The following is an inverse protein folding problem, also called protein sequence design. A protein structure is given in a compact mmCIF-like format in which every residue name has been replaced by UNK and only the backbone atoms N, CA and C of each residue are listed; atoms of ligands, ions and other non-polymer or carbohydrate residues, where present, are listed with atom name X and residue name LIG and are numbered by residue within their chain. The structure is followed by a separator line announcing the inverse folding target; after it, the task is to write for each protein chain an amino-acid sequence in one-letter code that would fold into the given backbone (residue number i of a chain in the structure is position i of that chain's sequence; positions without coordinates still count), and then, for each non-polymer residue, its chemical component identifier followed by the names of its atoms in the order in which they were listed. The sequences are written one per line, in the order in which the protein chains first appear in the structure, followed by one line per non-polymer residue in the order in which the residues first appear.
data_IF_199370775673
#
_entry.id   IF_199370775673
#
_cell.length_a   1.000
_cell.length_b   1.000
_cell.length_c   1.000
_cell.angle_alpha   90.00
_cell.angle_beta   90.00
_cell.angle_gamma   90.00
#
_symmetry.space_group_name_H-M   'P 1'
#
loop_
_entity.id
_entity.type
_entity.pdbx_description
1 polymer ?
#
# COMPACT_ATOMS: atom_id res chain seq x y z
N UNK A 1 20.92 34.88 9.71
CA UNK A 1 20.38 33.52 10.63
C UNK A 1 19.31 32.82 10.49
N UNK A 2 18.03 33.45 10.36
CA UNK A 2 16.69 33.11 10.04
C UNK A 2 16.86 31.99 8.57
N UNK A 3 17.33 32.67 7.46
CA UNK A 3 17.04 31.93 6.49
C UNK A 3 18.16 31.23 6.44
N UNK A 4 19.07 30.63 7.01
CA UNK A 4 20.11 29.46 6.91
C UNK A 4 18.75 28.57 7.75
N UNK A 5 18.24 28.77 9.07
CA UNK A 5 17.51 27.51 9.21
C UNK A 5 16.37 27.47 8.45
N UNK A 6 15.73 28.38 8.30
CA UNK A 6 14.87 27.97 7.12
C UNK A 6 14.78 27.31 6.04
N UNK A 7 16.64 27.77 5.27
CA UNK A 7 16.91 26.63 3.94
C UNK A 7 17.11 24.89 4.81
N UNK A 8 17.73 24.72 5.89
CA UNK A 8 17.77 23.73 6.53
C UNK A 8 16.69 22.65 6.64
N UNK A 9 15.43 23.76 7.49
CA UNK A 9 14.36 23.54 7.53
C UNK A 9 13.64 22.83 6.43
N UNK A 10 13.67 23.33 5.40
CA UNK A 10 12.91 23.09 3.55
C UNK A 10 14.35 21.62 3.38
N UNK A 11 15.12 21.58 3.29
CA UNK A 11 16.16 20.47 3.07
C UNK A 11 15.75 19.30 3.69
N UNK A 12 15.47 19.47 5.20
CA UNK A 12 14.97 18.14 6.29
C UNK A 12 13.62 17.84 5.40
N UNK A 13 12.68 18.83 5.30
CA UNK A 13 10.74 18.27 4.70
C UNK A 13 11.08 17.75 3.61
N UNK A 14 11.66 18.28 2.25
CA UNK A 14 12.11 17.25 1.19
C UNK A 14 12.89 16.06 1.36
N UNK A 15 13.65 15.87 2.30
CA UNK A 15 14.04 14.06 2.58
C UNK A 15 13.01 13.52 2.87
N UNK A 16 12.45 14.10 4.39
CA UNK A 16 11.06 13.66 5.08
C UNK A 16 10.38 12.96 3.67
N UNK A 17 10.10 13.70 2.95
CA UNK A 17 8.75 13.72 1.88
C UNK A 17 9.34 12.40 0.76
N UNK A 18 10.69 12.68 0.12
CA UNK A 18 11.41 11.46 -0.09
C UNK A 18 10.77 10.16 0.21
N UNK A 19 11.79 9.85 1.61
CA UNK A 19 11.53 9.17 2.08
C UNK A 19 9.98 8.27 2.33
N UNK A 20 9.28 8.65 2.65
CA UNK A 20 7.93 8.70 2.50
C UNK A 20 7.27 7.81 1.28
N UNK A 21 8.21 8.21 0.09
CA UNK A 21 7.50 7.53 -1.14
C UNK A 21 8.72 6.74 -1.76
N UNK A 22 9.71 6.72 -1.53
CA UNK A 22 11.11 5.78 -1.80
C UNK A 22 11.32 4.67 -0.63
N UNK A 23 10.92 4.67 0.65
CA UNK A 23 10.89 3.69 1.77
C UNK A 23 10.47 2.57 1.10
N UNK A 24 9.12 2.56 0.84
CA UNK A 24 8.15 1.75 0.49
C UNK A 24 8.48 0.60 -0.59
N UNK A 25 9.08 1.56 -1.97
CA UNK A 25 9.68 0.57 -2.86
C UNK A 25 10.63 0.12 -2.33
N UNK A 26 11.77 -0.26 -1.62
CA UNK A 26 12.31 -0.86 -1.42
C UNK A 26 12.06 -1.91 -0.58
N UNK A 27 10.69 -2.16 0.19
CA UNK A 27 10.06 -3.31 0.32
C UNK A 27 9.39 -4.04 -0.56
N UNK A 28 9.69 -4.85 -1.42
CA UNK A 28 8.86 -5.13 -2.22
C UNK A 28 8.66 -6.72 -1.86
N UNK A 29 7.27 -6.84 -2.28
CA UNK A 29 6.64 -8.84 -2.00
C UNK A 29 5.51 -9.28 -2.68
N UNK A 30 6.42 -10.61 -2.50
CA UNK A 30 5.05 -11.18 -3.68
C UNK A 30 4.16 -12.21 -3.11
N UNK A 31 3.19 -12.30 -2.92
CA UNK A 31 2.34 -13.32 -2.30
C UNK A 31 1.03 -14.17 -3.16
N UNK A 32 1.28 -15.39 -2.67
CA UNK A 32 0.22 -15.81 -3.43
C UNK A 32 -0.61 -16.95 -2.90
N UNK A 33 -1.98 -16.81 -3.09
CA UNK A 33 -2.89 -17.76 -2.59
C UNK A 33 -4.56 -17.32 -2.96
N UNK A 34 -5.39 -17.68 -2.29
CA UNK A 34 -6.51 -17.76 -2.45
C UNK A 34 -7.38 -16.19 -2.13
N UNK A 35 -7.71 -15.26 -2.97
CA UNK A 35 -8.92 -14.16 -2.37
C UNK A 35 -9.79 -14.27 -1.55
N UNK A 36 -9.78 -14.18 -0.48
CA UNK A 36 -10.62 -14.42 0.58
C UNK A 36 -12.00 -13.45 0.21
N UNK A 37 -11.51 -12.05 0.48
CA UNK A 37 -12.79 -11.01 0.60
C UNK A 37 -11.77 -9.85 0.13
N UNK A 38 -12.84 -9.02 -0.84
CA UNK A 38 -12.31 -7.84 -0.99
C UNK A 38 -13.41 -6.47 0.20
N UNK A 39 -12.64 -5.63 0.63
CA UNK A 39 -13.55 -4.66 1.47
C UNK A 39 -13.16 -2.96 1.40
N UNK A 40 -14.00 -2.11 1.42
CA UNK A 40 -13.41 -0.80 2.39
C UNK A 40 -13.56 -0.45 3.94
N UNK A 41 -12.58 0.35 4.43
CA UNK A 41 -12.73 0.66 5.81
C UNK A 41 -11.83 2.08 5.90
N UNK A 42 -12.67 2.39 6.84
CA UNK A 42 -12.31 4.23 7.14
C UNK A 42 -10.95 4.12 7.32
N UNK A 43 -10.17 4.88 6.61
CA UNK A 43 -8.48 5.33 6.81
C UNK A 43 -8.28 5.70 8.37
N UNK A 44 -7.02 5.17 8.86
CA UNK A 44 -7.12 5.55 9.95
C UNK A 44 -6.96 6.90 10.42
N UNK A 45 -5.97 7.31 9.52
CA UNK A 45 -5.10 8.55 9.56
C UNK A 45 -6.17 10.01 8.59
N UNK A 46 -6.96 9.55 7.56
CA UNK A 46 -7.52 10.36 6.93
C UNK A 46 -9.57 9.84 6.91
N UNK A 47 -9.99 11.28 6.46
CA UNK A 47 -11.31 10.82 6.02
C UNK A 47 -11.81 10.28 5.42
N UNK A 48 -11.26 9.74 4.14
CA UNK A 48 -11.30 8.71 3.33
C UNK A 48 -11.93 7.18 3.55
N UNK A 49 -12.13 6.62 2.73
CA UNK A 49 -11.82 4.94 2.65
C UNK A 49 -10.99 4.27 1.88
N UNK A 50 -10.24 3.37 2.61
CA UNK A 50 -9.36 2.90 1.72
C UNK A 50 -9.87 1.08 1.25
N UNK A 51 -9.05 0.48 0.35
CA UNK A 51 -9.57 -0.31 0.02
C UNK A 51 -8.77 -1.42 0.17
N UNK A 52 -9.18 -2.71 0.30
CA UNK A 52 -8.30 -3.88 0.81
C UNK A 52 -8.81 -4.81 0.26
N UNK A 53 -7.65 -5.97 0.30
CA UNK A 53 -7.70 -7.04 -0.24
C UNK A 53 -7.84 -8.72 0.68
N UNK A 54 -7.98 -9.36 1.07
CA UNK A 54 -7.42 -10.47 2.07
C UNK A 54 -6.97 -11.41 1.64
N UNK A 55 -5.45 -11.99 1.18
CA UNK A 55 -5.20 -12.98 0.64
C UNK A 55 -4.80 -14.35 1.11
N UNK A 56 -5.59 -15.23 1.22
CA UNK A 56 -4.93 -16.54 2.14
C UNK A 56 -4.01 -17.35 1.62
N UNK A 57 -3.04 -17.56 2.25
CA UNK A 57 -1.38 -18.34 1.84
C UNK A 57 -1.56 -19.25 2.71
N UNK A 58 -1.89 -20.87 2.50
CA UNK A 58 -1.59 -21.70 3.38
C UNK A 58 -2.44 -21.57 4.47
N UNK A 59 -2.45 -21.22 5.88
CA UNK A 59 -2.85 -21.31 7.31
C UNK A 59 -2.86 -19.65 7.57
N UNK A 60 -1.92 -18.80 6.81
CA UNK A 60 -2.02 -17.61 7.28
C UNK A 60 -3.36 -15.99 5.92
N UNK A 61 -3.86 -15.58 6.55
CA UNK A 61 -3.70 -14.68 5.95
C UNK A 61 -3.56 -13.36 5.81
N UNK A 62 -3.40 -12.46 5.04
CA UNK A 62 -2.41 -11.80 4.60
C UNK A 62 -3.37 -10.00 4.19
N UNK A 63 -3.52 -9.29 4.59
CA UNK A 63 -4.14 -7.83 4.41
C UNK A 63 -3.95 -7.17 3.61
N UNK A 64 -3.97 -6.62 2.22
CA UNK A 64 -3.30 -5.70 1.54
C UNK A 64 -3.95 -4.85 0.97
N UNK A 65 -3.44 -3.42 1.09
CA UNK A 65 -3.85 -2.33 0.48
C UNK A 65 -3.64 -2.07 -0.86
N UNK A 66 -5.26 -1.62 -0.98
CA UNK A 66 -5.16 -0.95 -2.61
C UNK A 66 -5.47 0.61 -2.48
N UNK A 67 -4.53 1.36 -2.92
CA UNK A 67 -4.69 2.72 -2.95
C UNK A 67 -3.50 2.67 -3.73
N UNK A 68 -3.52 3.90 -4.61
CA UNK A 68 -2.91 5.23 -5.42
C UNK A 68 -0.87 4.97 -4.85
N UNK A 69 -0.45 4.62 -6.12
CA UNK A 69 0.58 4.47 -5.77
C UNK A 69 1.29 5.53 -6.87
N UNK A 70 1.62 6.56 -6.36
CA UNK A 70 2.50 7.96 -7.44
C UNK A 70 3.95 7.40 -7.95
N UNK A 71 4.90 6.88 -7.28
CA UNK A 71 6.21 6.60 -8.38
C UNK A 71 5.69 4.70 -8.57
N UNK A 72 4.42 4.48 -9.07
CA UNK A 72 3.98 3.40 -9.92
C UNK A 72 3.14 3.71 -10.48
N UNK A 73 2.49 5.24 -10.68
CA UNK A 73 2.20 5.61 -11.87
C UNK A 73 0.42 4.92 -11.86
N UNK A 74 0.19 4.15 -10.40
CA UNK A 74 -1.15 3.87 -10.22
C UNK A 74 -2.16 4.34 -9.79
N UNK A 75 -3.15 5.02 -10.37
CA UNK A 75 -3.70 5.43 -9.98
C UNK A 75 -5.83 4.90 -10.53
N UNK A 76 -4.94 3.60 -10.66
CA UNK A 76 -6.46 3.03 -11.04
C UNK A 76 -7.14 1.90 -9.60
N UNK A 77 -6.37 1.98 -8.77
CA UNK A 77 -7.03 1.50 -7.63
C UNK A 77 -7.94 0.79 -7.36
N UNK A 78 -9.06 2.16 -7.67
CA UNK A 78 -10.94 2.00 -7.42
C UNK A 78 -11.41 0.60 -8.35
N UNK A 79 -10.48 1.11 -9.68
CA UNK A 79 -10.66 -0.32 -11.01
C UNK A 79 -10.52 -1.08 -10.82
N UNK A 80 -9.03 -1.55 -10.37
CA UNK A 80 -8.86 -2.86 -10.21
C UNK A 80 -9.58 -3.33 -9.04
N UNK A 81 -9.78 -2.71 -7.69
CA UNK A 81 -10.68 -3.28 -6.85
C UNK A 81 -11.85 -4.32 -7.64
N UNK A 82 -12.85 -3.73 -8.59
CA UNK A 82 -14.28 -4.35 -9.15
C UNK A 82 -13.57 -5.58 -9.88
N UNK A 83 -11.88 -5.47 -10.74
CA UNK A 83 -11.53 -6.61 -11.66
C UNK A 83 -11.31 -7.42 -10.69
N UNK A 84 -10.79 -7.61 -9.43
CA UNK A 84 -10.34 -8.30 -8.46
C UNK A 84 -11.38 -10.04 -7.69
N UNK A 85 -11.06 -10.66 -8.47
CA UNK A 85 -12.22 -11.78 -8.13
C UNK A 85 -11.89 -12.62 -6.47
N UNK A 86 -13.56 -12.87 -5.80
CA UNK A 86 -12.74 -13.34 -4.76
C UNK A 86 -12.90 -15.00 -4.62
N UNK A 87 -12.24 -15.92 -4.39
CA UNK A 87 -12.52 -17.18 -4.29
C UNK A 87 -11.33 -17.81 -5.18
N UNK A 88 -10.65 -16.89 -6.18
CA UNK A 88 -9.98 -17.51 -7.50
C UNK A 88 -8.53 -17.21 -6.26
N UNK A 89 -7.56 -18.10 -7.13
CA UNK A 89 -5.71 -17.60 -6.97
C UNK A 89 -5.59 -16.45 -7.53
N UNK A 90 -4.79 -15.61 -6.90
CA UNK A 90 -4.21 -15.06 -7.23
C UNK A 90 -2.32 -14.62 -6.91
N UNK A 91 -1.77 -14.07 -7.77
CA UNK A 91 -0.16 -13.59 -7.05
C UNK A 91 -0.12 -12.41 -7.06
N UNK A 92 -0.03 -11.25 -6.12
CA UNK A 92 -0.30 -10.07 -5.89
C UNK A 92 0.88 -9.69 -5.44
N UNK A 93 1.17 -8.78 -5.99
CA UNK A 93 2.28 -7.92 -5.95
C UNK A 93 2.81 -6.51 -4.61
N UNK A 94 3.35 -6.41 -4.18
CA UNK A 94 3.20 -5.38 -3.30
C UNK A 94 4.85 -4.39 -3.40
N UNK A 95 4.06 -3.13 -2.55
CA UNK A 95 5.71 -2.55 -1.71
C UNK A 95 4.76 -2.43 -0.60
N UNK A 96 5.91 -1.64 0.75
CA UNK A 96 5.62 -1.27 2.05
C UNK A 96 5.51 -2.38 2.86
N UNK A 97 5.18 -2.11 3.77
CA UNK A 97 5.35 -2.93 4.90
C UNK A 97 4.34 -3.70 5.34
N UNK A 98 4.27 -5.09 6.38
CA UNK A 98 3.24 -5.58 6.83
C UNK A 98 3.61 -5.42 8.38
N UNK A 99 3.04 -4.30 8.93
CA UNK A 99 2.91 -4.38 10.41
C UNK A 99 2.11 -4.13 11.02
N UNK A 100 1.16 -5.21 10.83
CA UNK A 100 -0.37 -4.98 11.26
C UNK A 100 -0.75 -4.68 12.90
N UNK A 101 0.39 -4.62 13.80
CA UNK A 101 0.26 -3.77 15.08
C UNK A 101 0.43 -2.36 15.18
N UNK A 102 0.70 -1.56 14.05
CA UNK A 102 0.84 -0.49 13.95
C UNK A 102 -0.26 -0.09 12.62
N UNK A 103 -0.79 -1.27 11.87
CA UNK A 103 -2.00 -0.93 11.20
C UNK A 103 -1.48 -0.25 9.43
N UNK A 104 -0.12 -0.66 9.57
CA UNK A 104 0.70 -0.61 8.09
C UNK A 104 0.25 -1.77 7.43
N UNK A 105 -0.33 -1.90 5.97
CA UNK A 105 -0.14 -3.12 5.27
C UNK A 105 -0.02 -2.90 3.92
N UNK A 106 1.10 -4.07 2.91
CA UNK A 106 1.74 -3.50 1.93
C UNK A 106 0.48 -3.09 1.28
N UNK A 107 0.84 -2.20 0.11
CA UNK A 107 -0.02 -1.19 -0.78
C UNK A 107 0.32 -2.25 -2.14
N UNK A 108 -0.96 -3.17 -3.14
CA UNK A 108 -0.78 -3.84 -4.14
C UNK A 108 -0.37 -2.91 -5.70
N UNK A 109 0.45 -3.20 -5.80
CA UNK A 109 0.65 -2.67 -7.52
C UNK A 109 0.82 -3.36 -8.58
N UNK A 110 0.83 -4.56 -8.87
CA UNK A 110 -0.01 -5.60 -9.95
C UNK A 110 -0.71 -6.77 -8.90
N UNK A 111 -1.70 -7.39 -9.81
CA UNK A 111 -2.42 -8.45 -8.87
C UNK A 111 -2.01 -9.56 -10.61
N UNK A 112 -2.61 -10.79 -10.20
CA UNK A 112 -2.40 -11.98 -11.74
C UNK A 112 -3.32 -12.84 -10.57
N UNK A 113 -4.98 -13.19 -12.06
CA UNK A 113 -5.45 -13.71 -11.19
C UNK A 113 -5.84 -15.20 -12.31
#
# INVERSE_FOLDING_TARGET
MMNFIFIIAFIILILFISMGTILPELNRQTYEGTIVQKYKENHLLTTGKTQFVELKSGNDTIKIENSDILLRNKFDSHHLQKEIKEGQKARIYTIGFNIPSIGLYPNLYKIEQ
#
